data_IF_290614118351
#
_entry.id   IF_290614118351
#
_cell.length_a   1.000
_cell.length_b   1.000
_cell.length_c   1.000
_cell.angle_alpha   90.00
_cell.angle_beta   90.00
_cell.angle_gamma   90.00
#
_symmetry.space_group_name_H-M   'P 1'
#
loop_
_entity.id
_entity.type
_entity.pdbx_description
1 polymer ?
#
# COMPACT_ATOMS: atom_id res chain seq x y z
N UNK A 1 9.51 22.13 28.95
CA UNK A 1 8.70 22.38 27.69
C UNK A 1 9.47 21.58 27.52
N UNK A 2 8.27 20.88 26.34
CA UNK A 2 7.92 19.68 25.31
C UNK A 2 9.14 20.50 23.72
N UNK A 3 10.15 19.65 23.90
CA UNK A 3 10.56 19.67 22.28
C UNK A 3 9.91 19.94 21.29
N UNK A 4 9.89 20.61 20.77
CA UNK A 4 8.56 21.11 19.36
C UNK A 4 9.02 19.75 18.42
N UNK A 5 8.32 18.60 17.66
CA UNK A 5 8.88 17.66 17.44
C UNK A 5 9.60 18.11 15.62
N UNK A 6 10.65 17.49 15.85
CA UNK A 6 11.34 17.79 14.70
C UNK A 6 10.72 17.15 13.30
N UNK A 7 11.08 17.76 12.35
CA UNK A 7 10.50 17.16 11.29
C UNK A 7 11.33 16.12 10.76
N UNK A 8 10.87 14.73 10.21
CA UNK A 8 11.36 13.70 9.95
C UNK A 8 11.60 13.70 8.33
N UNK A 9 12.83 13.89 8.04
CA UNK A 9 13.06 13.59 6.45
C UNK A 9 12.25 12.13 5.93
N UNK A 10 11.59 12.30 4.82
CA UNK A 10 11.55 10.77 4.40
C UNK A 10 12.05 10.87 3.16
N UNK A 11 12.12 9.54 2.30
CA UNK A 11 12.90 9.95 1.03
C UNK A 11 11.70 8.91 0.39
N UNK A 12 10.57 9.14 -0.75
CA UNK A 12 10.40 8.56 -1.58
C UNK A 12 11.20 8.08 -2.56
N UNK A 13 11.68 6.81 -2.72
CA UNK A 13 12.96 6.60 -3.70
C UNK A 13 12.29 5.56 -5.13
N UNK A 14 11.23 5.22 -5.05
CA UNK A 14 10.11 4.94 -5.96
C UNK A 14 8.68 5.35 -6.37
N UNK A 15 8.01 5.27 -7.13
CA UNK A 15 6.85 5.32 -7.20
C UNK A 15 6.05 4.04 -8.02
N UNK A 16 5.60 3.76 -7.76
CA UNK A 16 4.38 3.07 -8.93
C UNK A 16 2.63 2.84 -9.02
N UNK A 17 2.31 3.45 -10.00
CA UNK A 17 0.20 3.56 -10.02
C UNK A 17 0.16 2.95 -11.16
N UNK A 18 -0.95 2.38 -10.63
CA UNK A 18 -1.42 1.39 -11.34
C UNK A 18 -2.93 2.48 -12.06
N UNK A 19 -2.91 2.97 -12.97
CA UNK A 19 -4.34 4.03 -13.39
C UNK A 19 -5.53 3.73 -13.98
N UNK A 20 -5.20 2.55 -14.56
CA UNK A 20 -6.88 1.62 -15.15
C UNK A 20 -6.82 0.42 -14.14
N UNK A 21 -7.45 0.38 -13.32
CA UNK A 21 -7.76 -1.09 -12.33
C UNK A 21 -9.20 -2.00 -13.30
N UNK A 22 -9.57 -1.08 -14.23
CA UNK A 22 -10.26 -2.53 -15.32
C UNK A 22 -9.44 -3.38 -16.04
N UNK A 23 -7.85 -3.01 -16.36
CA UNK A 23 -7.02 -3.40 -17.00
C UNK A 23 -6.46 -4.55 -15.59
N UNK A 24 -5.87 -5.70 -16.53
CA UNK A 24 -5.58 -7.08 -15.99
C UNK A 24 -4.00 -6.30 -15.69
N UNK A 25 -3.37 -6.76 -14.55
CA UNK A 25 -1.64 -6.05 -14.20
C UNK A 25 -1.30 -7.17 -14.80
N UNK A 26 0.14 -7.05 -15.54
CA UNK A 26 1.09 -7.99 -15.73
C UNK A 26 1.83 -8.53 -14.72
N UNK A 27 1.56 -10.10 -14.72
CA UNK A 27 2.21 -11.15 -13.98
C UNK A 27 3.26 -11.85 -14.40
N UNK A 28 3.52 -11.53 -15.44
CA UNK A 28 4.25 -12.53 -16.21
C UNK A 28 5.66 -13.19 -15.34
N UNK A 29 5.81 -12.26 -13.94
CA UNK A 29 6.90 -13.02 -12.97
C UNK A 29 6.69 -14.09 -12.53
N UNK A 30 5.31 -14.21 -12.21
CA UNK A 30 4.77 -15.12 -11.26
C UNK A 30 4.42 -16.21 -11.62
N UNK A 31 4.70 -17.13 -11.32
CA UNK A 31 4.56 -18.66 -11.96
C UNK A 31 3.16 -18.75 -12.19
N UNK A 32 2.52 -19.95 -13.10
CA UNK A 32 0.96 -19.82 -13.88
C UNK A 32 0.04 -20.41 -12.55
N UNK A 33 0.51 -21.33 -11.80
CA UNK A 33 -0.08 -22.09 -11.00
C UNK A 33 -0.74 -20.80 -9.91
N UNK A 34 0.34 -20.08 -9.29
CA UNK A 34 -0.12 -18.98 -8.49
C UNK A 34 -0.86 -17.93 -8.91
N UNK A 35 -0.91 -17.79 -9.97
CA UNK A 35 -1.30 -17.07 -10.67
C UNK A 35 -2.57 -16.34 -10.83
N UNK A 36 -3.21 -18.49 -11.07
CA UNK A 36 -4.43 -18.33 -11.18
C UNK A 36 -5.35 -17.98 -10.29
N UNK A 37 -4.49 -18.36 -8.94
CA UNK A 37 -5.10 -17.68 -7.24
C UNK A 37 -5.27 -16.50 -7.20
N UNK A 38 -4.46 -15.96 -7.52
CA UNK A 38 -4.82 -14.74 -7.09
C UNK A 38 -6.29 -14.19 -7.16
N UNK A 39 -6.67 -13.34 -6.44
CA UNK A 39 -7.94 -12.41 -6.60
C UNK A 39 -7.12 -11.22 -7.73
N UNK A 40 -8.07 -10.17 -8.13
CA UNK A 40 -7.93 -9.37 -8.68
C UNK A 40 -6.92 -8.17 -7.50
N UNK A 41 -7.30 -7.76 -6.70
CA UNK A 41 -6.66 -6.82 -5.36
C UNK A 41 -5.41 -7.53 -5.57
N UNK A 42 -4.96 -8.93 -5.05
CA UNK A 42 -4.03 -9.35 -5.32
C UNK A 42 -3.08 -9.12 -6.45
N UNK A 43 -3.58 -9.10 -7.51
CA UNK A 43 -3.09 -9.57 -8.68
C UNK A 43 -1.93 -7.85 -8.77
N UNK A 44 -3.07 -6.94 -8.31
CA UNK A 44 -2.61 -5.65 -8.23
C UNK A 44 -1.09 -5.12 -7.63
N UNK A 45 -2.16 -5.76 -6.23
CA UNK A 45 -0.86 -5.80 -5.34
C UNK A 45 0.78 -6.54 -5.70
N UNK A 46 0.66 -7.11 -6.32
CA UNK A 46 1.92 -7.95 -6.59
C UNK A 46 2.50 -7.34 -7.73
N UNK A 47 1.44 -6.59 -9.09
CA UNK A 47 2.36 -6.00 -9.91
C UNK A 47 2.76 -4.78 -9.24
N UNK A 48 2.28 -3.86 -8.13
CA UNK A 48 2.61 -2.54 -7.75
C UNK A 48 4.22 -2.97 -7.08
N UNK A 49 4.27 -4.48 -6.21
CA UNK A 49 5.59 -4.59 -5.26
C UNK A 49 6.49 -5.05 -6.30
N UNK A 50 6.17 -5.57 -7.97
CA UNK A 50 7.09 -6.30 -8.29
C UNK A 50 7.94 -4.63 -9.35
N UNK A 51 7.29 -3.92 -9.52
CA UNK A 51 7.48 -3.11 -10.37
C UNK A 51 8.58 -2.28 -9.14
N UNK A 52 8.21 -1.56 -8.32
CA UNK A 52 9.16 -1.22 -7.39
C UNK A 52 10.12 -2.01 -6.65
N UNK A 53 10.40 -3.16 -6.99
CA UNK A 53 11.28 -4.17 -6.18
C UNK A 53 12.39 -4.81 -7.45
N UNK A 54 11.79 -5.37 -8.79
CA UNK A 54 11.92 -5.85 -9.25
C UNK A 54 13.57 -6.32 -9.75
N UNK A 55 14.34 -4.87 -9.60
CA UNK A 55 15.71 -4.47 -9.66
C UNK A 55 16.53 -4.43 -8.88
N UNK A 56 15.89 -4.52 -7.47
CA UNK A 56 16.62 -4.46 -5.72
C UNK A 56 17.26 -6.06 -5.72
N UNK A 57 18.26 -5.72 -4.79
CA UNK A 57 19.02 -7.22 -4.67
C UNK A 57 18.00 -7.71 -3.90
N UNK A 58 18.26 -9.21 -4.16
CA UNK A 58 17.38 -10.47 -2.82
C UNK A 58 17.64 -9.79 -1.34
N UNK A 59 18.70 -9.55 -1.04
CA UNK A 59 18.92 -9.28 0.86
C UNK A 59 18.21 -7.98 1.07
N UNK A 60 18.05 -7.01 -0.25
CA UNK A 60 16.96 -6.20 0.59
C UNK A 60 15.43 -6.55 0.62
N UNK A 61 15.23 -7.42 -0.65
CA UNK A 61 13.80 -7.42 -1.06
C UNK A 61 13.46 -8.72 -0.09
N UNK A 62 14.26 -9.46 0.40
CA UNK A 62 13.65 -10.60 1.80
C UNK A 62 13.55 -10.22 2.62
N UNK A 63 13.88 -8.63 3.13
CA UNK A 63 13.91 -8.46 4.55
C UNK A 63 13.20 -6.52 4.16
N UNK A 64 12.17 -6.43 3.60
CA UNK A 64 11.68 -5.57 3.18
C UNK A 64 10.42 -5.74 3.86
N UNK A 65 10.13 -4.36 4.98
CA UNK A 65 8.88 -4.36 5.61
C UNK A 65 7.75 -4.31 4.20
N UNK A 66 6.85 -4.72 4.77
CA UNK A 66 5.43 -4.36 3.96
C UNK A 66 4.35 -3.85 4.37
N UNK A 67 4.16 -2.73 4.04
CA UNK A 67 2.39 -1.91 4.69
C UNK A 67 1.71 -1.78 3.44
N UNK A 68 0.68 -2.60 3.66
CA UNK A 68 -0.37 -2.91 2.49
C UNK A 68 -1.53 -2.04 3.28
N UNK A 69 -2.33 -1.57 2.60
CA UNK A 69 -3.46 -0.65 3.13
C UNK A 69 -4.88 -1.20 1.82
N UNK A 70 -5.83 -1.10 2.58
CA UNK A 70 -7.11 -1.47 1.60
C UNK A 70 -8.44 -0.71 2.06
N UNK A 71 -9.21 -0.11 1.23
CA UNK A 71 -10.51 0.25 1.89
C UNK A 71 -11.50 -0.83 2.47
N UNK A 72 -11.24 -1.57 1.52
CA UNK A 72 -12.74 -2.96 1.50
C UNK A 72 -12.01 -4.22 1.28
N UNK A 73 -10.91 -4.13 0.99
CA UNK A 73 -10.07 -5.47 0.98
C UNK A 73 -10.34 -6.37 -0.28
N UNK A 74 -10.73 -7.77 0.06
CA UNK A 74 -11.27 -8.69 -0.64
C UNK A 74 -12.55 -8.59 -0.72
N UNK A 75 -13.24 -7.78 -0.56
CA UNK A 75 -14.73 -7.61 -0.61
C UNK A 75 -15.92 -8.70 -1.62
N UNK A 76 -15.56 -8.64 -2.64
CA UNK A 76 -15.84 -9.77 -3.93
C UNK A 76 -15.67 -10.99 -3.49
N UNK A 77 -14.65 -11.26 -2.96
CA UNK A 77 -14.44 -12.38 -2.37
C UNK A 77 -15.20 -13.02 -1.30
N UNK A 78 -15.32 -12.01 -0.33
CA UNK A 78 -16.18 -12.17 0.59
C UNK A 78 -17.12 -12.13 0.87
N UNK A 79 -18.23 -11.44 -0.18
CA UNK A 79 -19.64 -11.66 -0.46
C UNK A 79 -19.43 -12.71 -1.19
N UNK A 80 -18.45 -13.54 -1.81
CA UNK A 80 -18.96 -14.53 -2.72
C UNK A 80 -18.93 -16.04 -1.69
N UNK A 81 -17.90 -15.73 -0.42
CA UNK A 81 -18.05 -16.79 0.56
C UNK A 81 -19.47 -16.66 1.28
N UNK A 82 -20.04 -15.78 1.23
CA UNK A 82 -21.27 -15.46 2.37
C UNK A 82 -22.39 -15.83 1.04
N UNK A 83 -22.37 -15.58 0.19
CA UNK A 83 -23.51 -16.30 -0.49
C UNK A 83 -23.42 -17.85 -0.65
N UNK A 84 -22.25 -18.36 -0.88
CA UNK A 84 -21.91 -19.84 -1.46
C UNK A 84 -22.56 -20.14 0.16
N UNK A 85 -22.27 -19.51 1.49
CA UNK A 85 -22.12 -20.29 2.52
C UNK A 85 -23.97 -20.12 2.69
N UNK A 86 -24.87 -19.25 2.67
CA UNK A 86 -26.28 -19.00 2.40
C UNK A 86 -27.17 -20.33 1.57
N UNK A 87 -25.99 -20.36 0.39
CA UNK A 87 -27.08 -21.52 -0.24
C UNK A 87 -26.39 -23.05 0.14
N UNK A 88 -25.10 -22.99 0.57
CA UNK A 88 -25.01 -24.38 0.69
C UNK A 88 -24.81 -24.92 2.27
N UNK A 89 -24.46 -24.06 3.44
CA UNK A 89 -24.06 -24.32 4.42
C UNK A 89 -22.52 -24.50 4.65
N UNK A 90 -21.56 -24.34 3.59
CA UNK A 90 -20.12 -24.61 3.90
C UNK A 90 -19.38 -23.56 3.00
N UNK A 91 -18.32 -23.20 3.57
CA UNK A 91 -17.60 -22.52 3.70
C UNK A 91 -16.23 -23.31 3.02
N UNK A 92 -15.44 -22.99 1.80
CA UNK A 92 -14.21 -23.36 1.03
C UNK A 92 -13.41 -22.65 2.10
N UNK A 93 -12.56 -23.70 2.63
CA UNK A 93 -11.15 -23.23 3.54
C UNK A 93 -10.08 -22.50 3.02
N UNK A 94 -10.27 -23.09 1.60
CA UNK A 94 -9.04 -22.10 0.36
C UNK A 94 -9.63 -20.92 0.08
N UNK A 95 -10.40 -20.59 -0.02
CA UNK A 95 -11.52 -19.62 -0.03
C UNK A 95 -11.43 -18.84 1.00
N UNK A 96 -11.67 -18.89 2.13
CA UNK A 96 -11.39 -18.12 3.28
C UNK A 96 -10.30 -17.67 4.13
N UNK A 97 -9.22 -18.58 3.62
CA UNK A 97 -7.87 -17.80 3.93
C UNK A 97 -7.19 -17.26 2.72
N UNK A 98 -7.75 -17.03 1.50
CA UNK A 98 -7.55 -15.28 0.96
C UNK A 98 -8.37 -14.24 1.19
N UNK A 99 -9.33 -14.25 1.71
CA UNK A 99 -10.18 -13.32 1.84
C UNK A 99 -9.92 -12.49 3.24
N UNK A 100 -9.18 -12.75 3.53
CA UNK A 100 -8.62 -11.87 4.64
C UNK A 100 -8.09 -10.54 4.21
N UNK A 101 -7.95 -8.97 5.24
CA UNK A 101 -7.14 -8.35 4.49
C UNK A 101 -5.46 -8.59 4.36
N UNK A 102 -4.88 -9.08 5.05
CA UNK A 102 -3.69 -9.29 4.82
C UNK A 102 -2.68 -10.61 3.74
N UNK A 103 -3.99 -10.87 3.48
CA UNK A 103 -4.06 -11.88 2.51
C UNK A 103 -2.84 -11.77 1.46
N UNK A 104 -3.23 -10.22 0.58
CA UNK A 104 -2.30 -9.80 -0.13
C UNK A 104 -0.88 -9.33 0.00
N UNK A 105 -0.36 -8.86 1.07
CA UNK A 105 0.73 -8.66 1.49
C UNK A 105 1.50 -10.40 2.10
N UNK A 106 0.20 -11.25 2.62
CA UNK A 106 1.12 -12.59 3.28
C UNK A 106 1.57 -13.55 1.63
N UNK A 107 0.74 -13.59 0.76
CA UNK A 107 1.12 -14.04 -0.44
C UNK A 107 2.60 -13.36 -1.44
N UNK A 108 2.41 -12.36 -0.93
CA UNK A 108 3.75 -11.40 -2.08
C UNK A 108 4.46 -11.68 -1.19
N UNK A 109 4.52 -11.81 0.34
CA UNK A 109 5.93 -12.61 1.22
C UNK A 109 6.57 -13.52 0.31
N UNK A 110 5.32 -14.55 0.84
CA UNK A 110 6.25 -15.77 0.58
C UNK A 110 6.55 -16.08 -1.17
N UNK A 111 5.80 -15.39 -1.89
CA UNK A 111 6.32 -15.27 -3.14
C UNK A 111 7.89 -14.88 -3.53
N UNK A 112 7.77 -13.66 -2.77
CA UNK A 112 9.12 -13.00 -2.85
C UNK A 112 10.45 -13.38 -1.59
N UNK A 113 9.69 -14.37 -1.44
CA UNK A 113 10.53 -14.71 -0.11
C UNK A 113 11.41 -13.97 0.58
N UNK A 114 10.09 -12.94 1.19
CA UNK A 114 10.87 -12.03 2.02
C UNK A 114 10.00 -12.58 3.53
N UNK A 115 10.77 -11.90 4.39
CA UNK A 115 10.99 -12.95 5.72
C UNK A 115 10.96 -11.81 6.97
N UNK A 116 10.71 -10.48 5.99
CA UNK A 116 10.38 -8.96 7.10
C UNK A 116 8.76 -9.13 7.25
N UNK A 117 8.68 -8.06 8.69
CA UNK A 117 7.16 -8.13 8.79
C UNK A 117 6.70 -7.40 7.80
N UNK A 118 5.32 -7.70 7.86
CA UNK A 118 3.71 -6.96 6.99
C UNK A 118 2.70 -6.55 7.57
N UNK A 119 2.21 -5.51 7.47
CA UNK A 119 1.36 -4.86 7.77
C UNK A 119 -0.07 -4.44 6.84
N UNK A 120 -1.02 -5.16 7.76
CA UNK A 120 -2.57 -4.73 6.71
C UNK A 120 -3.67 -3.96 7.27
N UNK A 121 -3.58 -2.38 6.90
CA UNK A 121 -3.84 -1.32 7.10
C UNK A 121 -6.17 -1.38 6.13
N UNK A 122 -6.66 -1.12 7.32
CA UNK A 122 -8.26 -0.85 6.98
C UNK A 122 -8.84 0.26 8.19
N UNK A 123 -9.07 1.51 7.50
CA UNK A 123 -9.28 2.23 8.33
C UNK A 123 -10.29 3.67 7.29
N UNK A 124 -11.37 2.77 6.41
CA UNK A 124 -12.33 3.25 5.61
C UNK A 124 -11.73 4.34 4.97
N UNK A 125 -12.52 5.60 5.25
CA UNK A 125 -12.17 6.68 4.24
C UNK A 125 -10.49 7.23 4.73
N UNK A 126 -10.61 6.82 5.95
CA UNK A 126 -9.06 7.11 6.25
C UNK A 126 -7.86 6.15 6.07
N UNK A 127 -8.33 5.18 5.53
CA UNK A 127 -7.29 4.74 4.88
C UNK A 127 -6.06 4.93 4.47
N UNK A 128 -6.09 5.84 3.49
CA UNK A 128 -4.60 6.45 2.74
C UNK A 128 -4.16 7.39 3.72
N UNK A 129 -4.70 8.50 4.86
CA UNK A 129 -3.88 8.79 6.06
C UNK A 129 -2.96 8.06 6.92
N UNK A 130 -3.68 6.45 7.44
CA UNK A 130 -3.55 5.49 8.20
C UNK A 130 -2.26 5.04 7.99
N UNK A 131 -2.39 4.18 6.38
CA UNK A 131 -1.65 3.55 6.08
C UNK A 131 -0.40 4.62 5.73
N UNK A 132 0.14 5.66 5.41
CA UNK A 132 0.83 6.68 5.25
C UNK A 132 1.79 6.59 7.14
N UNK A 133 0.73 7.53 7.96
CA UNK A 133 1.16 7.45 9.30
C UNK A 133 1.72 6.12 10.15
N UNK A 134 1.57 4.69 9.10
CA UNK A 134 2.54 3.42 9.65
C UNK A 134 3.26 3.54 8.99
N UNK A 135 3.42 4.06 7.67
CA UNK A 135 4.78 4.10 7.44
C UNK A 135 5.68 5.01 7.22
N UNK A 136 5.25 6.09 8.14
CA UNK A 136 6.07 7.21 8.71
C UNK A 136 6.58 6.56 10.03
N UNK A 137 5.71 5.86 10.91
CA UNK A 137 6.45 4.95 12.13
C UNK A 137 7.62 4.22 12.41
N UNK A 138 7.37 3.64 10.69
CA UNK A 138 8.58 2.47 10.51
C UNK A 138 10.14 3.43 10.32
N UNK A 139 11.11 2.45 10.17
CA UNK A 139 12.44 2.78 10.03
C UNK A 139 12.89 2.05 8.96
N UNK A 140 13.78 2.52 8.43
CA UNK A 140 14.75 2.27 7.05
C UNK A 140 13.60 2.00 5.68
N UNK A 141 14.32 1.20 4.79
CA UNK A 141 13.56 0.83 3.48
C UNK A 141 12.14 0.63 3.52
N UNK A 142 10.97 0.49 3.36
CA UNK A 142 9.80 -0.21 3.41
C UNK A 142 8.87 -0.20 1.90
N UNK A 143 8.36 -0.74 1.58
CA UNK A 143 7.43 -1.16 0.78
C UNK A 143 6.06 -0.86 1.21
N UNK A 144 5.79 0.23 0.71
CA UNK A 144 4.09 0.84 0.58
C UNK A 144 3.53 0.76 -0.38
N UNK A 145 2.20 -0.04 -0.17
CA UNK A 145 1.06 -0.12 -1.12
C UNK A 145 0.00 0.07 -0.53
N UNK A 146 -1.02 0.72 -1.39
CA UNK A 146 -2.07 1.17 -1.38
C UNK A 146 -3.38 0.89 -2.65
N UNK A 147 -3.82 -0.28 -2.21
CA UNK A 147 -4.78 -0.70 -2.91
C UNK A 147 -6.37 -1.44 -2.77
N UNK A 148 -7.03 -0.61 -3.82
CA UNK A 148 -8.91 -1.18 -3.52
C UNK A 148 -8.92 -2.00 -4.91
N UNK A 149 -10.14 -3.15 -3.80
CA UNK A 149 -10.89 -3.94 -5.41
C UNK A 149 -11.11 -2.90 -6.60
N UNK A 150 -10.97 -3.16 -7.82
CA UNK A 150 -12.02 -2.86 -8.84
C UNK A 150 -13.01 -2.54 -8.82
N UNK A 151 -13.96 -1.46 -9.64
CA UNK A 151 -15.49 -1.70 -9.43
C UNK A 151 -16.15 -0.86 -8.03
N UNK A 152 -15.16 -1.07 -6.67
CA UNK A 152 -15.72 0.13 -5.51
C UNK A 152 -15.02 1.48 -6.30
N UNK A 153 -16.44 2.13 -5.24
CA UNK A 153 -16.22 4.04 -5.69
C UNK A 153 -15.04 4.30 -4.93
N UNK A 154 -14.66 5.02 -5.77
CA UNK A 154 -13.46 5.68 -5.59
C UNK A 154 -11.97 4.94 -5.77
N UNK A 155 -11.65 3.90 -6.04
CA UNK A 155 -10.78 2.62 -6.37
C UNK A 155 -9.92 3.27 -6.41
N UNK A 156 -8.68 2.78 -6.08
CA UNK A 156 -7.39 3.54 -6.36
C UNK A 156 -6.23 1.97 -6.46
N UNK A 157 -4.63 2.30 -6.97
CA UNK A 157 -3.80 1.53 -6.72
C UNK A 157 -2.56 1.69 -6.43
N UNK A 158 -1.75 2.60 -5.80
CA UNK A 158 -0.63 2.92 -6.20
C UNK A 158 0.43 1.99 -4.97
N UNK A 159 1.63 2.37 -4.97
CA UNK A 159 2.71 2.22 -4.22
C UNK A 159 4.32 3.26 -4.25
N UNK A 160 4.96 2.65 -2.95
CA UNK A 160 6.20 3.35 -3.35
C UNK A 160 7.27 2.83 -2.56
N UNK A 161 8.47 2.72 -2.83
CA UNK A 161 9.68 2.81 -1.77
C UNK A 161 9.93 3.49 -1.30
N UNK A 162 9.76 3.34 0.75
CA UNK A 162 10.01 4.59 1.18
C UNK A 162 11.45 4.29 2.22
N UNK A 163 11.87 5.25 2.50
CA UNK A 163 13.20 5.43 3.49
C UNK A 163 13.39 6.57 4.15
N UNK A 164 14.02 6.42 4.82
CA UNK A 164 14.39 7.76 5.89
C UNK A 164 15.23 8.32 5.42
N UNK A 165 16.42 7.54 5.26
CA UNK A 165 17.87 8.30 4.76
C UNK A 165 17.93 8.89 3.91
N UNK A 166 18.94 9.81 3.82
CA UNK A 166 19.05 11.11 2.55
C UNK A 166 19.12 10.07 1.15
N UNK A 167 18.63 10.55 0.44
CA UNK A 167 18.81 9.85 -1.09
C UNK A 167 19.14 10.97 -2.08
N UNK A 168 20.01 9.91 -3.41
CA UNK A 168 20.16 10.53 -4.28
C UNK A 168 19.34 11.58 -4.52
N UNK A 169 19.68 12.66 -5.40
CA UNK A 169 19.45 13.67 -6.14
C UNK A 169 17.52 13.92 -6.98
N UNK A 170 17.81 12.37 -7.44
CA UNK A 170 16.96 12.14 -8.10
C UNK A 170 15.29 11.21 -6.97
N UNK A 171 15.49 11.24 -5.97
CA UNK A 171 14.57 10.89 -5.16
C UNK A 171 13.31 11.94 -4.55
N UNK A 172 12.40 11.85 -4.38
CA UNK A 172 11.66 13.09 -3.63
C UNK A 172 11.56 12.88 -2.34
N UNK A 173 12.26 14.19 -1.92
CA UNK A 173 12.28 14.23 -0.39
C UNK A 173 11.03 14.75 0.33
N UNK A 174 10.57 14.83 1.04
CA UNK A 174 9.46 15.35 1.83
C UNK A 174 9.69 15.46 3.38
N UNK A 175 9.10 16.64 4.46
CA UNK A 175 9.11 16.77 5.69
C UNK A 175 8.05 16.26 5.96
N UNK A 176 8.24 15.29 6.85
CA UNK A 176 6.62 14.53 7.93
C UNK A 176 6.83 15.96 8.87
N UNK A 177 5.96 16.88 8.79
CA UNK A 177 5.47 18.30 9.81
C UNK A 177 4.51 17.43 10.94
N UNK A 178 4.62 17.87 11.88
CA UNK A 178 3.49 17.57 13.14
C UNK A 178 1.90 18.33 12.43
N UNK A 179 0.98 17.68 12.73
CA UNK A 179 -0.35 18.38 11.81
C UNK A 179 -0.70 19.03 13.23
N UNK A 180 -1.52 20.51 12.96
CA UNK A 180 -2.24 20.96 13.35
C UNK A 180 -3.50 20.51 13.65
N UNK A 181 -4.24 20.03 14.55
CA UNK A 181 -5.67 19.56 14.32
C UNK A 181 -6.45 20.31 13.66
N UNK A 182 -6.58 20.47 13.31
CA UNK A 182 -7.49 21.36 12.14
C UNK A 182 -8.59 20.00 11.50
N UNK A 183 -9.81 20.13 11.47
CA UNK A 183 -10.64 19.60 10.74
C UNK A 183 -10.51 19.63 9.54
N UNK A 184 -10.24 18.74 8.95
CA UNK A 184 -9.92 19.05 7.46
C UNK A 184 -10.70 17.37 6.47
N UNK A 185 -10.79 17.19 5.82
CA UNK A 185 -11.65 16.36 5.01
C UNK A 185 -10.22 14.81 5.05
N UNK A 186 -11.13 13.80 5.09
CA UNK A 186 -10.08 12.89 5.18
C UNK A 186 -9.28 13.20 3.72
N UNK A 187 -8.11 12.30 3.75
CA UNK A 187 -6.89 12.00 2.65
C UNK A 187 -7.40 10.83 1.31
N UNK A 188 -7.66 11.66 0.25
CA UNK A 188 -7.94 10.51 -0.26
C UNK A 188 -7.02 10.13 -1.27
N UNK A 189 -7.00 8.81 -2.00
CA UNK A 189 -5.76 8.08 -2.51
C UNK A 189 -5.52 9.22 -3.88
N UNK A 190 -6.62 10.09 -4.35
CA UNK A 190 -6.12 10.99 -5.36
C UNK A 190 -5.16 12.18 -4.99
N UNK A 191 -5.70 12.66 -3.82
CA UNK A 191 -4.72 13.46 -3.40
C UNK A 191 -3.42 13.24 -2.81
N UNK A 192 -3.03 12.05 -2.36
CA UNK A 192 -2.07 11.13 -1.68
C UNK A 192 -1.30 10.86 -3.58
N UNK A 193 -1.53 10.36 -4.68
CA UNK A 193 -1.77 10.61 -5.79
C UNK A 193 -0.76 11.57 -6.30
N UNK A 194 -1.57 12.49 -5.95
CA UNK A 194 -0.87 14.08 -6.75
C UNK A 194 -0.02 14.78 -5.87
N UNK A 195 0.29 14.48 -4.49
CA UNK A 195 1.20 14.87 -3.99
C UNK A 195 2.63 13.97 -4.60
N UNK A 196 2.31 12.64 -4.11
CA UNK A 196 3.51 12.02 -4.79
C UNK A 196 4.23 11.86 -6.30
N UNK A 197 3.39 12.01 -7.69
CA UNK A 197 4.02 12.42 -8.51
C UNK A 197 3.98 13.71 -9.09
N UNK A 198 4.09 14.27 -7.84
CA UNK A 198 4.57 15.99 -8.03
C UNK A 198 3.74 16.99 -8.62
N UNK A 199 2.31 16.63 -8.56
CA UNK A 199 1.50 17.58 -9.08
C UNK A 199 0.97 18.43 -7.85
N UNK A 200 1.22 17.99 -6.19
CA UNK A 200 1.02 19.48 -5.32
C UNK A 200 2.21 19.05 -4.62
N UNK A 201 2.69 20.51 -3.65
CA UNK A 201 3.49 20.38 -3.14
C UNK A 201 3.44 20.08 -1.39
N UNK A 202 2.22 19.89 -0.91
CA UNK A 202 1.76 19.66 0.40
C UNK A 202 0.84 18.78 0.33
N UNK A 203 0.77 17.78 1.44
CA UNK A 203 -0.12 16.76 1.62
C UNK A 203 -0.44 16.93 2.93
N UNK A 204 -1.74 17.39 3.18
CA UNK A 204 -1.95 18.05 4.77
C UNK A 204 -2.72 16.53 5.52
N UNK A 205 -2.81 15.93 6.21
CA UNK A 205 -3.83 14.66 7.24
C UNK A 205 -3.75 16.00 8.87
N UNK A 206 -4.80 15.10 9.60
CA UNK A 206 -5.02 15.37 11.00
C UNK A 206 -4.35 15.47 11.64
N UNK A 207 -3.23 14.37 11.64
CA UNK A 207 -1.78 13.94 12.34
C UNK A 207 -0.74 13.96 11.79
N UNK A 208 -0.40 14.38 10.59
CA UNK A 208 0.74 15.49 10.16
C UNK A 208 0.68 16.66 8.43
N UNK A 209 1.66 16.61 8.42
CA UNK A 209 1.62 17.19 6.83
C UNK A 209 3.22 17.20 6.39
N UNK A 210 2.52 16.35 5.67
CA UNK A 210 3.75 15.83 4.12
C UNK A 210 4.11 17.33 3.36
N UNK A 211 5.16 18.01 2.93
CA UNK A 211 5.72 19.03 2.31
C UNK A 211 6.98 18.90 1.61
N UNK A 212 6.86 18.61 0.15
CA UNK A 212 8.28 18.48 -0.85
C UNK A 212 9.06 19.08 -0.36
N UNK A 213 10.37 18.80 -0.10
CA UNK A 213 11.82 19.69 -0.26
C UNK A 213 12.30 20.13 -1.29
N UNK A 214 13.00 20.89 -2.06
CA UNK A 214 13.56 21.29 -3.17
C UNK A 214 15.08 20.76 -2.77
#
# INVERSE_FOLDING_TARGET
MPLAPRPTPLAIRRVAHWPDLAQKPDLSFVPPLQRRRLSQLQAIAFHLAHALTADLPPSLTEHLPIIFASRTGEDTLSRRIVADFHATGEVSPARFSTSVYNAAPGLYSIFAHNTAPYTAIAAGADTPACSLLEALMASGPRLWILADEPGTPDAYAMGALLDDTPAPDDALHALVLPGTPTPTEPITAADLCAFVLGQSQCLRAHAFTLCRTR
#
